data_IF_898862558311
#
_entry.id   IF_898862558311
#
_cell.length_a   1.000
_cell.length_b   1.000
_cell.length_c   1.000
_cell.angle_alpha   90.00
_cell.angle_beta   90.00
_cell.angle_gamma   90.00
#
_symmetry.space_group_name_H-M   'P 1'
#
loop_
_entity.id
_entity.type
_entity.pdbx_description
1 polymer ?
#
# COMPACT_ATOMS: atom_id res chain seq x y z
N UNK A 1 4.19 -5.12 5.22
CA UNK A 1 5.30 -4.70 4.94
C UNK A 1 5.63 -3.34 4.59
N UNK A 2 6.84 -2.79 5.89
CA UNK A 2 7.34 -1.43 5.31
C UNK A 2 8.92 -1.69 5.45
N UNK A 3 9.27 -0.82 4.13
CA UNK A 3 10.53 -0.72 4.13
C UNK A 3 10.85 0.60 3.91
N UNK A 4 12.42 1.20 4.20
CA UNK A 4 13.10 2.13 3.96
C UNK A 4 14.30 1.73 2.92
N UNK A 5 13.51 3.24 1.66
CA UNK A 5 14.44 2.75 0.65
C UNK A 5 15.58 4.26 0.91
N UNK A 6 16.83 3.87 1.09
CA UNK A 6 18.11 5.16 1.68
C UNK A 6 18.20 5.94 0.19
N UNK A 7 18.49 5.05 -0.65
CA UNK A 7 18.37 5.77 -2.10
C UNK A 7 17.52 6.41 -3.33
N UNK A 8 16.31 6.41 -2.45
CA UNK A 8 15.22 6.96 -3.40
C UNK A 8 14.98 7.82 -2.24
N UNK A 9 15.61 7.90 -1.01
CA UNK A 9 14.65 8.96 -0.15
C UNK A 9 13.72 9.02 0.52
N UNK A 10 13.10 7.13 0.55
CA UNK A 10 11.59 7.36 0.51
C UNK A 10 11.77 6.12 1.53
N UNK A 11 9.88 5.91 1.74
CA UNK A 11 9.31 4.70 2.39
C UNK A 11 8.38 3.82 1.98
N UNK A 12 8.73 2.60 1.31
CA UNK A 12 7.90 1.70 0.76
C UNK A 12 6.99 0.98 1.62
N UNK A 13 5.90 0.70 1.42
CA UNK A 13 4.64 0.44 2.45
C UNK A 13 4.01 -0.78 1.04
N UNK A 14 3.93 -2.11 1.18
CA UNK A 14 3.50 -3.58 0.93
C UNK A 14 2.43 -3.92 1.85
N UNK A 15 1.13 -3.95 1.18
CA UNK A 15 -0.14 -5.08 1.81
C UNK A 15 -0.60 -5.92 1.06
N UNK A 16 -0.74 -6.82 1.95
CA UNK A 16 -1.30 -8.26 1.21
C UNK A 16 -2.32 -8.59 1.87
N UNK A 17 -3.76 -8.90 1.75
CA UNK A 17 -4.57 -9.20 1.75
C UNK A 17 -5.44 -10.42 1.57
N UNK A 18 -5.82 -11.55 2.44
CA UNK A 18 -6.53 -12.53 1.94
C UNK A 18 -7.86 -13.28 2.69
N UNK A 19 -8.87 -13.11 1.85
CA UNK A 19 -10.23 -13.40 2.04
C UNK A 19 -10.65 -14.72 1.71
N UNK A 20 -11.90 -15.30 2.13
CA UNK A 20 -12.38 -16.12 1.71
C UNK A 20 -14.08 -15.76 1.73
N UNK A 21 -14.21 -15.06 0.15
CA UNK A 21 -15.84 -13.95 0.19
C UNK A 21 -15.89 -13.98 -1.24
N UNK A 22 -17.48 -13.22 -1.57
CA UNK A 22 -18.07 -13.35 -2.82
C UNK A 22 -17.41 -12.18 -3.45
N UNK A 23 -16.34 -11.44 -2.87
CA UNK A 23 -15.62 -9.93 -3.75
C UNK A 23 -14.14 -10.11 -3.58
N UNK A 24 -13.60 -9.42 -4.38
CA UNK A 24 -12.17 -9.30 -4.19
C UNK A 24 -11.97 -8.51 -2.76
N UNK A 25 -10.84 -8.11 -2.39
CA UNK A 25 -10.19 -7.40 -1.39
C UNK A 25 -9.14 -6.45 -1.73
N UNK A 26 -9.24 -5.82 -2.93
CA UNK A 26 -8.80 -4.79 -3.32
C UNK A 26 -8.60 -4.02 -2.92
N UNK A 27 -9.58 -3.12 -2.26
CA UNK A 27 -9.79 -1.99 -1.08
C UNK A 27 -9.52 -2.43 0.20
N UNK A 28 -8.83 -3.17 0.60
CA UNK A 28 -8.69 -3.47 2.04
C UNK A 28 -7.09 -3.55 1.76
N UNK A 29 -6.74 -4.23 0.97
CA UNK A 29 -5.34 -3.75 0.63
C UNK A 29 -4.78 -2.25 0.78
N UNK A 30 -5.26 -1.54 -0.41
CA UNK A 30 -5.65 -0.19 -1.09
C UNK A 30 -5.34 0.53 0.22
N UNK A 31 -5.81 0.12 1.71
CA UNK A 31 -6.94 1.16 2.59
C UNK A 31 -5.04 0.70 3.40
N UNK A 32 -5.22 -0.47 3.41
CA UNK A 32 -3.95 -0.83 4.74
C UNK A 32 -2.66 0.25 4.55
N UNK A 33 -2.55 -0.02 2.78
CA UNK A 33 -1.53 1.29 2.61
C UNK A 33 -1.37 1.94 2.69
N UNK A 34 -3.18 3.12 2.32
CA UNK A 34 -3.47 4.39 2.49
C UNK A 34 -2.97 4.77 4.07
N UNK A 35 -3.75 3.73 5.11
CA UNK A 35 -3.22 4.21 6.25
C UNK A 35 -2.19 4.47 7.14
N UNK A 36 -1.02 2.95 6.70
CA UNK A 36 0.21 3.24 6.94
C UNK A 36 0.54 3.99 6.07
N UNK A 37 0.20 4.56 5.72
CA UNK A 37 1.42 5.68 5.10
C UNK A 37 0.57 7.46 5.93
N UNK A 38 -0.26 7.27 6.39
CA UNK A 38 -1.18 8.66 6.94
C UNK A 38 -0.09 8.51 8.10
N UNK A 39 0.19 7.29 8.63
CA UNK A 39 0.67 6.77 10.08
C UNK A 39 1.88 7.29 9.96
N UNK A 40 2.78 7.16 8.79
CA UNK A 40 4.06 7.27 8.53
C UNK A 40 4.61 8.87 8.47
N UNK A 41 3.49 9.40 7.88
CA UNK A 41 3.14 11.47 7.84
C UNK A 41 3.07 11.73 8.92
N UNK A 42 2.65 11.17 10.22
CA UNK A 42 1.89 11.79 11.37
C UNK A 42 3.23 11.65 12.45
N UNK A 43 4.14 9.98 11.82
CA UNK A 43 4.99 10.26 12.80
C UNK A 43 6.34 11.29 12.15
N UNK A 44 6.46 11.82 11.61
CA UNK A 44 7.69 12.19 10.54
C UNK A 44 7.42 14.04 10.18
N UNK A 45 5.44 14.03 10.33
CA UNK A 45 5.15 15.56 10.05
C UNK A 45 5.96 16.90 10.71
N UNK A 46 6.74 16.51 11.85
CA UNK A 46 7.48 17.63 12.58
C UNK A 46 8.34 17.74 12.54
N UNK A 47 9.30 17.21 11.62
CA UNK A 47 10.99 16.87 11.28
C UNK A 47 10.51 16.97 9.77
N UNK A 48 10.04 16.83 8.81
CA UNK A 48 9.36 17.22 7.30
C UNK A 48 8.30 17.47 7.06
N UNK A 49 8.00 18.29 6.56
CA UNK A 49 6.66 18.73 6.54
C UNK A 49 6.59 18.40 4.79
N UNK A 50 6.94 18.61 4.07
CA UNK A 50 6.89 18.53 2.39
C UNK A 50 6.72 16.82 2.00
N UNK A 51 6.62 15.93 3.52
CA UNK A 51 6.72 14.27 2.09
C UNK A 51 5.21 14.35 1.65
N UNK A 52 5.13 13.73 0.73
CA UNK A 52 4.06 13.13 -0.17
C UNK A 52 3.94 11.84 -0.40
N UNK A 53 2.80 11.71 0.56
CA UNK A 53 1.75 10.13 0.02
C UNK A 53 1.92 10.08 -1.78
N UNK A 54 2.48 9.03 -2.14
CA UNK A 54 2.41 9.05 -3.97
C UNK A 54 2.51 7.40 -3.93
N UNK A 55 1.75 7.06 -5.50
CA UNK A 55 1.83 5.75 -5.82
C UNK A 55 1.40 4.68 -5.20
N UNK A 56 0.13 5.08 -4.43
CA UNK A 56 -1.18 3.88 -3.84
C UNK A 56 -1.86 3.68 -5.33
N UNK A 57 -1.36 1.88 -5.32
CA UNK A 57 -1.81 1.42 -6.42
C UNK A 57 -1.94 0.01 -5.64
N UNK A 58 -2.58 -1.20 -6.60
CA UNK A 58 -2.55 -2.26 -6.70
C UNK A 58 -1.21 -2.91 -7.62
N UNK A 59 -0.26 -3.74 -6.89
CA UNK A 59 0.51 -4.42 -7.59
C UNK A 59 -0.01 -6.10 -8.28
N UNK A 60 -1.22 -6.39 -7.33
CA UNK A 60 -1.33 -7.90 -7.59
C UNK A 60 -2.64 -8.31 -7.61
N UNK A 61 -3.31 -8.86 -7.94
CA UNK A 61 -4.63 -9.82 -7.46
C UNK A 61 -4.59 -11.04 -7.95
N UNK A 62 -5.34 -11.85 -7.18
CA UNK A 62 -5.29 -13.55 -7.17
C UNK A 62 -6.81 -13.83 -7.14
N UNK A 63 -7.79 -14.41 -7.89
CA UNK A 63 -9.11 -15.05 -7.85
C UNK A 63 -10.15 -13.91 -7.84
N UNK A 64 -11.30 -14.43 -7.89
CA UNK A 64 -12.33 -14.09 -8.40
C UNK A 64 -12.77 -14.43 -9.78
N UNK A 65 -13.61 -14.10 -10.59
CA UNK A 65 -14.35 -14.38 -12.12
C UNK A 65 -13.30 -14.11 -12.65
N UNK A 66 -12.92 -12.85 -12.60
CA UNK A 66 -11.84 -12.31 -13.45
C UNK A 66 -10.45 -12.66 -13.70
N UNK A 67 -10.15 -13.94 -12.90
CA UNK A 67 -8.88 -14.42 -12.44
C UNK A 67 -8.04 -14.08 -11.78
N UNK A 68 -6.25 -13.88 -12.21
CA UNK A 68 -5.33 -13.65 -11.64
C UNK A 68 -4.66 -12.76 -12.53
N UNK A 69 -4.20 -11.16 -11.83
CA UNK A 69 -4.40 -9.69 -12.40
C UNK A 69 -2.82 -9.51 -11.38
N UNK A 70 -1.69 -9.22 -12.49
CA UNK A 70 -0.36 -8.77 -12.38
C UNK A 70 -0.03 -7.41 -12.97
N UNK A 71 -0.10 -6.04 -12.43
CA UNK A 71 -0.11 -5.06 -12.75
C UNK A 71 1.93 -4.49 -12.81
N UNK A 72 2.47 -5.37 -11.56
CA UNK A 72 3.84 -4.80 -11.88
C UNK A 72 4.84 -6.21 -11.42
#
# INVERSE_FOLDING_TARGET
ELGINEEKSCVEITATVRSVGKTGVEMEALTAVSVAALAVYDMAKAVEKTMRIQNIRLVEKHGGKSGDIVLE
#
